data_IF_177506564403
#
_entry.id   IF_177506564403
#
_cell.length_a   1.000
_cell.length_b   1.000
_cell.length_c   1.000
_cell.angle_alpha   90.00
_cell.angle_beta   90.00
_cell.angle_gamma   90.00
#
_symmetry.space_group_name_H-M   'P 1'
#
loop_
_entity.id
_entity.type
_entity.pdbx_description
1 polymer ?
#
# COMPACT_ATOMS: atom_id res chain seq x y z
N UNK A 1 29.38 -32.00 31.23
CA UNK A 1 29.19 -31.27 32.19
C UNK A 1 28.67 -32.33 33.75
N UNK A 2 29.58 -32.18 34.28
CA UNK A 2 28.82 -32.58 35.85
C UNK A 2 27.62 -32.59 36.25
N UNK A 3 26.85 -33.33 36.75
CA UNK A 3 25.63 -33.27 37.21
C UNK A 3 25.74 -32.35 38.40
N UNK A 4 25.79 -31.03 38.24
CA UNK A 4 25.67 -30.17 39.52
C UNK A 4 24.15 -30.38 40.42
N UNK A 5 24.70 -30.73 41.35
CA UNK A 5 23.89 -31.16 42.29
C UNK A 5 22.81 -29.72 41.71
N UNK A 6 21.17 -30.28 41.92
CA UNK A 6 20.12 -29.13 41.40
C UNK A 6 19.84 -28.66 42.58
N UNK A 7 19.28 -27.10 42.21
CA UNK A 7 19.34 -26.14 43.21
C UNK A 7 18.25 -26.31 44.24
N UNK A 8 18.93 -25.52 45.50
CA UNK A 8 17.63 -25.72 46.18
C UNK A 8 16.87 -24.42 46.03
N UNK A 9 15.69 -24.10 45.83
CA UNK A 9 14.55 -23.13 45.45
C UNK A 9 14.32 -22.71 46.71
N UNK A 10 14.37 -21.17 47.09
CA UNK A 10 14.27 -20.81 48.48
C UNK A 10 12.62 -19.74 48.06
N UNK A 11 11.80 -19.72 48.47
CA UNK A 11 10.40 -19.17 48.19
C UNK A 11 9.44 -18.92 49.64
N UNK A 12 8.08 -18.85 49.27
CA UNK A 12 7.15 -18.49 50.25
C UNK A 12 6.16 -19.42 49.69
N UNK A 13 5.53 -20.00 50.56
CA UNK A 13 4.31 -20.98 50.65
C UNK A 13 3.38 -20.64 50.92
N UNK A 14 2.27 -20.51 50.47
CA UNK A 14 0.60 -20.16 50.57
C UNK A 14 -0.01 -21.20 51.26
N UNK A 15 -0.62 -21.21 52.10
CA UNK A 15 -1.40 -22.58 52.16
C UNK A 15 -3.05 -22.49 51.37
N UNK A 16 -3.67 -23.64 51.25
CA UNK A 16 -4.93 -22.92 50.34
C UNK A 16 -6.15 -22.34 51.26
N UNK A 17 -6.53 -21.18 50.95
CA UNK A 17 -7.76 -20.35 51.31
C UNK A 17 -6.58 -19.02 52.15
N UNK A 18 -5.76 -18.94 52.41
CA UNK A 18 -4.78 -18.28 52.96
C UNK A 18 -4.17 -17.15 52.18
N UNK A 19 -3.91 -15.87 52.76
CA UNK A 19 -3.38 -14.72 52.39
C UNK A 19 -1.97 -14.64 52.86
N UNK A 20 -1.69 -15.16 53.75
CA UNK A 20 -0.19 -15.22 54.32
C UNK A 20 0.56 -16.25 54.30
N UNK A 21 1.85 -16.04 53.49
CA UNK A 21 2.60 -17.29 53.52
C UNK A 21 3.73 -17.58 54.36
N UNK A 22 4.41 -18.69 54.55
CA UNK A 22 5.93 -19.08 55.14
C UNK A 22 6.38 -19.34 54.54
N UNK A 23 7.67 -18.63 55.31
CA UNK A 23 9.37 -19.32 53.90
C UNK A 23 9.13 -20.41 53.99
N UNK A 24 9.33 -21.13 53.00
CA UNK A 24 9.69 -22.67 52.73
C UNK A 24 10.57 -22.74 51.05
N UNK A 25 11.02 -24.09 51.34
CA UNK A 25 12.01 -23.94 50.42
C UNK A 25 11.85 -25.89 49.48
N UNK A 26 11.90 -25.46 47.90
CA UNK A 26 11.94 -26.53 46.99
C UNK A 26 13.49 -27.16 47.12
N UNK A 27 13.69 -28.74 47.29
CA UNK A 27 15.19 -29.52 46.55
C UNK A 27 14.46 -30.75 46.38
N UNK A 28 14.65 -30.99 45.04
CA UNK A 28 14.76 -32.57 44.76
C UNK A 28 15.18 -33.64 45.61
N UNK A 29 14.84 -34.25 45.21
CA UNK A 29 14.89 -36.00 45.97
C UNK A 29 16.49 -36.77 45.71
N UNK A 30 17.53 -36.51 46.22
CA UNK A 30 18.68 -37.76 45.79
C UNK A 30 18.08 -38.73 45.77
N UNK A 31 18.94 -39.35 44.62
CA UNK A 31 18.84 -40.78 44.52
C UNK A 31 18.03 -41.79 44.10
N UNK A 32 16.62 -41.58 43.63
CA UNK A 32 15.62 -42.17 42.92
C UNK A 32 15.95 -41.88 41.44
N UNK A 33 15.83 -42.67 40.36
CA UNK A 33 15.82 -42.83 38.89
C UNK A 33 14.51 -41.54 38.59
N UNK A 34 15.09 -40.63 37.16
CA UNK A 34 14.37 -39.67 36.52
C UNK A 34 13.14 -39.42 36.55
N UNK A 35 12.34 -41.04 36.78
CA UNK A 35 11.17 -41.32 36.24
C UNK A 35 10.30 -41.16 37.58
N UNK A 36 10.55 -40.73 38.68
CA UNK A 36 9.90 -40.52 39.60
C UNK A 36 9.48 -39.36 39.89
N UNK A 37 10.46 -38.15 39.80
CA UNK A 37 10.39 -36.86 40.03
C UNK A 37 10.09 -36.38 41.34
N UNK A 38 10.49 -36.37 42.12
CA UNK A 38 10.37 -36.32 43.72
C UNK A 38 10.52 -34.67 44.26
N UNK A 39 9.98 -34.00 44.58
CA UNK A 39 10.48 -32.77 45.37
C UNK A 39 10.31 -32.56 46.81
N UNK A 40 10.88 -31.89 47.44
CA UNK A 40 10.88 -31.80 48.88
C UNK A 40 10.47 -30.57 49.37
N UNK A 41 10.02 -30.61 50.14
CA UNK A 41 9.26 -29.17 50.07
C UNK A 41 9.41 -29.10 51.83
N UNK A 42 9.90 -28.51 52.19
CA UNK A 42 10.67 -28.07 53.52
C UNK A 42 10.18 -26.78 54.10
N UNK A 43 9.35 -26.98 55.39
CA UNK A 43 8.77 -25.38 56.54
C UNK A 43 8.99 -25.97 57.38
N UNK A 44 9.82 -24.69 58.62
CA UNK A 44 9.35 -25.15 59.37
C UNK A 44 10.41 -26.02 60.14
N UNK A 45 10.86 -26.84 59.60
CA UNK A 45 11.65 -28.27 60.34
C UNK A 45 10.64 -29.16 59.71
N UNK A 46 9.47 -28.83 59.24
CA UNK A 46 8.95 -29.95 58.43
C UNK A 46 9.05 -30.44 56.86
N UNK A 47 9.60 -31.42 56.72
CA UNK A 47 9.38 -31.97 55.58
C UNK A 47 8.68 -33.04 54.85
N UNK A 48 8.25 -32.56 53.46
CA UNK A 48 6.72 -33.14 52.71
C UNK A 48 7.55 -33.49 51.65
N UNK A 49 7.51 -34.62 51.05
CA UNK A 49 7.62 -35.28 50.09
C UNK A 49 6.25 -35.33 48.66
N UNK A 50 6.18 -34.21 47.55
CA UNK A 50 5.68 -33.72 47.05
C UNK A 50 5.97 -34.35 45.63
N UNK A 51 5.27 -34.93 44.63
CA UNK A 51 5.31 -35.45 43.33
C UNK A 51 5.31 -34.43 42.26
N UNK A 52 6.57 -34.33 41.58
CA UNK A 52 6.98 -33.02 40.48
C UNK A 52 6.00 -32.80 39.11
N UNK A 53 5.42 -34.10 38.99
CA UNK A 53 4.32 -34.11 38.09
C UNK A 53 2.92 -33.60 38.35
N UNK A 54 2.83 -33.58 39.49
CA UNK A 54 1.38 -32.99 40.48
C UNK A 54 1.34 -31.16 39.98
N UNK A 55 2.36 -30.65 40.17
CA UNK A 55 2.70 -29.27 40.17
C UNK A 55 2.74 -28.28 38.73
N UNK A 56 1.78 -27.48 39.19
CA UNK A 56 1.42 -26.57 37.71
C UNK A 56 2.35 -25.40 37.54
N UNK A 57 3.10 -24.88 36.96
CA UNK A 57 3.86 -23.99 36.66
C UNK A 57 3.94 -22.69 36.29
N UNK A 58 3.51 -21.71 36.26
CA UNK A 58 3.11 -20.52 35.79
C UNK A 58 4.07 -19.86 35.09
N UNK A 59 4.25 -19.56 33.57
CA UNK A 59 5.29 -19.56 32.90
C UNK A 59 6.08 -18.54 33.34
N UNK A 60 7.72 -18.48 32.48
CA UNK A 60 8.67 -17.44 33.17
C UNK A 60 8.44 -16.13 32.85
N UNK A 61 8.41 -14.54 34.08
CA UNK A 61 8.68 -13.94 33.16
C UNK A 61 9.18 -12.94 34.32
N UNK A 62 10.50 -11.88 33.11
CA UNK A 62 11.37 -11.10 34.05
C UNK A 62 10.99 -10.15 34.98
N UNK A 63 11.37 -10.45 36.49
CA UNK A 63 10.80 -9.12 37.64
C UNK A 63 9.25 -9.61 38.60
N UNK A 64 8.52 -10.84 37.75
CA UNK A 64 7.48 -11.50 38.79
C UNK A 64 8.11 -12.51 39.01
N UNK A 65 8.10 -13.20 40.70
CA UNK A 65 7.99 -14.41 41.14
C UNK A 65 7.61 -15.28 40.53
N UNK A 66 8.22 -16.55 39.92
CA UNK A 66 7.30 -17.33 39.98
C UNK A 66 6.44 -18.24 40.28
N UNK A 67 5.11 -18.77 40.22
CA UNK A 67 4.40 -19.17 40.77
C UNK A 67 4.17 -20.63 40.58
N UNK A 68 3.98 -21.75 41.85
CA UNK A 68 4.10 -23.30 41.45
C UNK A 68 2.94 -23.61 42.39
N UNK A 69 1.75 -24.24 41.86
CA UNK A 69 0.64 -24.76 42.44
C UNK A 69 1.20 -26.23 42.50
N UNK A 70 0.26 -26.79 44.17
CA UNK A 70 0.48 -28.36 44.15
C UNK A 70 -0.78 -28.17 44.32
N UNK A 71 -1.11 -30.00 43.81
CA UNK A 71 -2.38 -30.55 43.65
C UNK A 71 -3.63 -30.14 44.15
N UNK A 72 -3.67 -30.43 45.95
CA UNK A 72 -3.30 -29.36 46.69
C UNK A 72 -4.20 -28.13 46.76
N UNK A 73 -3.80 -27.23 46.00
CA UNK A 73 -4.17 -25.64 46.09
C UNK A 73 -3.31 -25.00 46.83
N UNK A 74 -2.33 -25.40 47.91
CA UNK A 74 -0.91 -24.91 48.31
C UNK A 74 0.02 -24.02 46.92
N UNK A 75 -0.09 -22.94 47.12
CA UNK A 75 1.07 -22.45 46.06
C UNK A 75 2.61 -22.13 46.76
N UNK A 76 3.69 -22.29 46.08
CA UNK A 76 4.53 -21.63 46.24
C UNK A 76 5.00 -20.62 45.34
N UNK A 77 5.66 -19.96 46.05
CA UNK A 77 6.16 -18.23 45.39
C UNK A 77 7.61 -18.31 45.47
N UNK A 78 8.43 -18.33 44.07
CA UNK A 78 9.73 -17.77 44.40
C UNK A 78 10.45 -17.15 43.48
N UNK A 79 10.85 -15.45 43.97
CA UNK A 79 11.76 -14.63 42.96
C UNK A 79 12.86 -15.30 42.17
N UNK A 80 13.59 -16.43 42.51
CA UNK A 80 14.54 -17.03 41.61
C UNK A 80 14.20 -17.91 40.70
N UNK A 81 13.63 -17.10 39.22
CA UNK A 81 12.91 -17.94 38.13
C UNK A 81 13.98 -18.72 37.94
N UNK A 82 15.85 -18.35 37.33
CA UNK A 82 16.34 -19.27 37.27
C UNK A 82 16.72 -20.32 38.07
N UNK A 83 16.69 -20.74 39.75
CA UNK A 83 16.98 -21.80 39.88
C UNK A 83 15.44 -22.70 40.21
N UNK A 84 14.02 -22.32 40.33
CA UNK A 84 12.68 -22.75 39.68
C UNK A 84 13.40 -23.45 38.20
N UNK A 85 13.63 -22.22 37.08
CA UNK A 85 13.62 -23.61 36.24
C UNK A 85 14.50 -24.95 36.06
N UNK A 86 15.76 -24.44 36.42
CA UNK A 86 16.63 -25.80 36.87
C UNK A 86 16.06 -26.82 37.63
N UNK A 87 15.41 -26.53 38.55
CA UNK A 87 14.78 -27.47 39.83
C UNK A 87 13.71 -28.11 38.64
N UNK A 88 12.78 -27.67 38.01
CA UNK A 88 11.83 -28.20 37.03
C UNK A 88 12.69 -28.85 35.55
N UNK A 89 13.60 -28.67 35.33
CA UNK A 89 14.41 -29.46 34.63
C UNK A 89 14.84 -30.43 35.07
N UNK A 90 15.88 -30.42 36.21
CA UNK A 90 16.28 -31.67 37.16
C UNK A 90 15.16 -32.86 37.66
N UNK A 91 14.13 -32.29 37.56
CA UNK A 91 12.52 -33.30 38.02
C UNK A 91 12.06 -33.60 36.84
N UNK A 92 12.13 -33.53 35.69
CA UNK A 92 11.80 -33.93 34.67
C UNK A 92 10.70 -33.33 34.04
N UNK A 93 9.98 -32.10 34.68
CA UNK A 93 9.12 -31.49 34.67
C UNK A 93 9.38 -30.54 33.41
N UNK A 94 8.92 -30.83 32.24
CA UNK A 94 8.90 -29.45 31.16
C UNK A 94 8.12 -28.50 31.31
N UNK A 95 9.23 -26.91 31.51
CA UNK A 95 8.33 -25.45 31.96
C UNK A 95 7.77 -25.34 30.70
N UNK A 96 6.53 -24.36 30.87
CA UNK A 96 5.74 -24.12 30.03
C UNK A 96 6.31 -22.74 29.37
N UNK A 97 6.33 -23.17 27.20
CA UNK A 97 7.12 -22.48 27.25
C UNK A 97 6.28 -21.47 26.24
N UNK A 98 6.51 -20.45 27.28
CA UNK A 98 5.73 -18.73 26.91
C UNK A 98 5.60 -18.28 25.53
N UNK A 99 4.72 -18.05 24.86
CA UNK A 99 5.04 -16.94 23.43
C UNK A 99 5.59 -15.46 23.44
N UNK A 100 5.42 -15.23 25.19
CA UNK A 100 6.37 -13.76 25.65
C UNK A 100 7.41 -13.80 25.58
N UNK A 101 8.29 -14.91 26.20
CA UNK A 101 9.76 -15.78 26.14
C UNK A 101 10.22 -15.47 25.00
N UNK A 102 9.34 -15.70 23.83
CA UNK A 102 9.67 -15.89 22.57
C UNK A 102 10.16 -14.14 21.74
N UNK A 103 8.80 -13.50 22.35
CA UNK A 103 9.37 -12.26 21.60
C UNK A 103 9.99 -11.35 22.76
N UNK A 104 11.01 -11.76 23.96
CA UNK A 104 12.00 -11.38 24.19
C UNK A 104 13.41 -11.89 23.72
N UNK A 105 13.15 -12.60 22.74
CA UNK A 105 14.53 -12.75 21.69
C UNK A 105 14.59 -11.74 20.81
N UNK A 106 13.34 -11.19 20.37
CA UNK A 106 13.31 -10.11 19.41
C UNK A 106 14.72 -9.18 19.86
N UNK A 107 15.72 -9.15 19.85
CA UNK A 107 16.37 -8.26 19.60
C UNK A 107 15.94 -6.87 19.75
N UNK A 108 16.06 -6.08 20.54
CA UNK A 108 15.86 -4.31 19.48
C UNK A 108 16.91 -4.21 19.01
N UNK A 109 18.06 -4.62 18.11
CA UNK A 109 18.92 -4.22 16.93
C UNK A 109 17.99 -4.96 15.97
N UNK A 110 16.97 -5.89 16.20
CA UNK A 110 15.77 -6.46 14.84
C UNK A 110 15.10 -5.65 14.79
N UNK A 111 14.23 -4.99 15.55
CA UNK A 111 13.50 -4.22 15.64
C UNK A 111 13.90 -3.11 14.84
N UNK A 112 15.40 -2.73 15.33
CA UNK A 112 15.97 -1.14 14.70
C UNK A 112 16.18 -1.44 13.11
N UNK A 113 17.06 -2.13 12.69
CA UNK A 113 17.22 -2.82 11.42
C UNK A 113 15.79 -3.25 10.74
N UNK A 114 15.00 -4.05 10.79
CA UNK A 114 13.24 -3.99 10.00
C UNK A 114 12.85 -2.39 9.99
N UNK A 115 12.75 -1.49 11.32
CA UNK A 115 12.70 0.11 10.78
C UNK A 115 13.58 0.18 10.28
N UNK A 116 14.61 0.59 9.98
CA UNK A 116 15.44 0.70 8.83
C UNK A 116 15.38 0.15 7.33
N UNK A 117 14.73 -0.62 7.24
CA UNK A 117 14.56 -1.64 5.85
C UNK A 117 13.29 -0.93 5.90
N UNK A 118 11.88 -0.64 6.50
CA UNK A 118 11.11 -0.63 6.33
C UNK A 118 10.98 0.96 5.53
N UNK A 119 11.95 2.23 6.64
CA UNK A 119 12.28 3.60 6.09
C UNK A 119 12.68 3.31 4.61
N UNK A 120 13.46 2.62 4.05
CA UNK A 120 14.35 2.43 3.05
C UNK A 120 13.63 1.99 2.02
N UNK A 121 12.62 0.61 2.06
CA UNK A 121 11.47 0.53 1.56
C UNK A 121 10.32 1.77 0.92
N UNK A 122 10.23 2.25 1.75
CA UNK A 122 9.32 3.48 1.68
C UNK A 122 10.02 4.78 1.25
N UNK A 123 11.35 5.28 1.07
CA UNK A 123 11.88 5.98 0.42
C UNK A 123 12.25 5.60 -1.06
N UNK A 124 12.45 4.03 -1.21
CA UNK A 124 12.58 4.05 -2.71
C UNK A 124 11.22 3.91 -3.43
N UNK A 125 10.22 3.36 -2.45
CA UNK A 125 8.93 3.27 -3.47
C UNK A 125 8.11 4.92 -3.47
N UNK A 126 8.57 5.71 -2.60
CA UNK A 126 8.17 7.64 -2.88
C UNK A 126 8.75 7.92 -3.69
N UNK A 127 10.23 7.72 -3.78
CA UNK A 127 11.26 8.70 -4.27
C UNK A 127 12.03 7.97 -5.50
N UNK A 128 12.39 6.50 -5.34
CA UNK A 128 13.25 5.70 -6.09
C UNK A 128 12.85 5.60 -7.40
N UNK A 129 11.77 5.21 -7.11
CA UNK A 129 10.93 4.24 -8.12
C UNK A 129 9.82 5.73 -8.71
N UNK A 130 9.79 6.33 -8.89
CA UNK A 130 9.03 7.55 -9.77
C UNK A 130 10.50 8.33 -10.52
N UNK A 131 11.48 8.45 -9.83
CA UNK A 131 12.47 9.18 -10.71
C UNK A 131 13.55 8.10 -11.22
N UNK A 132 13.41 6.59 -10.98
CA UNK A 132 13.93 5.47 -11.93
C UNK A 132 12.76 5.79 -13.10
N UNK A 133 11.63 5.95 -13.00
CA UNK A 133 10.33 5.73 -14.07
C UNK A 133 11.04 7.00 -15.20
N UNK A 134 10.87 8.16 -14.50
CA UNK A 134 11.28 9.18 -15.31
C UNK A 134 12.50 9.38 -16.09
N UNK A 135 13.43 8.68 -15.08
CA UNK A 135 14.54 8.71 -16.08
C UNK A 135 14.52 7.44 -17.57
N UNK A 136 13.86 6.41 -17.29
CA UNK A 136 13.52 5.27 -18.18
C UNK A 136 12.71 5.62 -18.96
N UNK A 137 11.65 6.91 -18.46
CA UNK A 137 10.60 7.40 -19.70
C UNK A 137 11.38 7.98 -20.81
N UNK A 138 12.95 8.89 -20.61
CA UNK A 138 13.38 9.70 -21.22
C UNK A 138 14.19 8.61 -22.12
N UNK A 139 14.44 7.39 -22.55
CA UNK A 139 15.12 6.43 -22.81
C UNK A 139 14.15 5.91 -23.87
N UNK A 140 13.24 5.78 -23.65
CA UNK A 140 11.93 5.11 -24.57
C UNK A 140 11.93 5.74 -25.77
N UNK A 141 11.86 5.45 -27.00
CA UNK A 141 11.64 5.75 -28.29
C UNK A 141 10.52 6.32 -28.91
N UNK A 142 10.36 7.52 -29.24
CA UNK A 142 8.79 8.18 -29.56
C UNK A 142 7.59 6.83 -30.66
N UNK A 143 8.76 6.11 -31.37
CA UNK A 143 7.86 5.19 -32.71
C UNK A 143 7.71 4.08 -31.36
N UNK A 144 7.92 3.62 -30.09
CA UNK A 144 7.41 2.32 -29.00
C UNK A 144 6.44 3.25 -28.53
N UNK A 145 6.61 4.44 -28.13
CA UNK A 145 5.05 4.81 -27.54
C UNK A 145 3.82 5.11 -28.12
N UNK A 146 4.53 5.33 -29.65
CA UNK A 146 3.34 5.48 -30.50
C UNK A 146 2.48 3.80 -30.55
N UNK A 147 3.40 2.94 -31.07
CA UNK A 147 3.10 1.37 -30.73
C UNK A 147 2.33 1.11 -29.54
N UNK A 148 2.88 1.53 -28.30
CA UNK A 148 2.11 1.07 -27.16
C UNK A 148 0.71 2.28 -27.34
N UNK A 149 0.53 3.01 -27.41
CA UNK A 149 -0.59 4.17 -27.77
C UNK A 149 -1.83 3.40 -28.88
N UNK A 150 -1.12 2.97 -29.91
CA UNK A 150 -2.19 2.34 -30.94
C UNK A 150 -2.37 1.02 -30.40
N UNK A 151 -1.56 0.36 -29.63
CA UNK A 151 -2.04 -1.03 -29.02
C UNK A 151 -2.92 -0.89 -27.62
N UNK A 152 -2.74 0.28 -27.19
CA UNK A 152 -3.72 0.21 -26.11
C UNK A 152 -5.38 0.90 -26.83
N UNK A 153 -5.08 1.74 -27.75
CA UNK A 153 -6.70 2.37 -28.64
C UNK A 153 -7.32 1.24 -29.06
N UNK A 154 -6.74 0.28 -29.69
CA UNK A 154 -6.97 -0.85 -30.50
C UNK A 154 -7.67 -1.84 -29.41
N UNK A 155 -7.51 -1.71 -28.14
CA UNK A 155 -7.77 -2.75 -26.77
C UNK A 155 -9.33 -2.08 -26.44
N UNK A 156 -9.35 -0.90 -26.37
CA UNK A 156 -10.05 0.28 -25.84
C UNK A 156 -11.26 0.63 -27.01
N UNK A 157 -10.98 0.36 -28.01
CA UNK A 157 -12.05 0.32 -29.06
C UNK A 157 -12.50 -1.29 -29.74
N UNK A 158 -11.75 -2.19 -29.20
CA UNK A 158 -12.28 -3.17 -29.60
C UNK A 158 -13.23 -3.88 -28.18
N UNK A 159 -13.03 -3.23 -26.92
CA UNK A 159 -13.58 -3.87 -25.88
C UNK A 159 -14.66 -2.81 -25.08
N UNK A 160 -14.63 -1.27 -24.98
CA UNK A 160 -14.95 -0.56 -24.42
C UNK A 160 -15.89 0.40 -25.02
N UNK A 161 -15.25 0.90 -26.15
CA UNK A 161 -16.15 2.07 -26.81
C UNK A 161 -16.52 1.80 -27.95
N UNK A 162 -17.79 2.40 -28.49
CA UNK A 162 -18.20 2.54 -29.64
C UNK A 162 -18.31 3.28 -30.43
N UNK A 163 -18.50 3.28 -31.54
CA UNK A 163 -18.53 4.20 -33.03
C UNK A 163 -19.13 5.76 -32.32
N UNK A 164 -18.39 7.09 -32.71
CA UNK A 164 -18.70 8.24 -32.44
C UNK A 164 -20.49 8.27 -33.29
N UNK A 165 -21.19 8.85 -32.52
CA UNK A 165 -22.79 9.33 -33.16
C UNK A 165 -22.72 11.26 -33.17
N UNK A 166 -21.56 11.41 -32.92
CA UNK A 166 -21.35 13.68 -33.10
C UNK A 166 -21.67 13.42 -34.39
N UNK A 167 -21.89 14.10 -34.50
CA UNK A 167 -22.12 14.67 -36.09
C UNK A 167 -20.08 15.40 -36.42
N UNK A 168 -20.16 14.80 -38.29
CA UNK A 168 -18.78 14.93 -38.67
C UNK A 168 -18.45 16.83 -38.59
N UNK A 169 -19.48 17.66 -38.66
CA UNK A 169 -19.07 18.91 -38.97
C UNK A 169 -18.40 19.42 -38.02
N UNK A 170 -18.69 18.55 -36.52
CA UNK A 170 -18.43 19.18 -35.02
C UNK A 170 -16.91 18.28 -34.92
N UNK A 171 -17.00 17.24 -35.56
CA UNK A 171 -15.17 16.68 -35.24
C UNK A 171 -14.37 17.20 -35.95
N UNK A 172 -14.75 17.78 -37.26
CA UNK A 172 -13.78 18.47 -38.02
C UNK A 172 -13.56 19.98 -37.47
N UNK A 173 -13.81 20.52 -36.55
CA UNK A 173 -13.92 21.71 -36.30
C UNK A 173 -13.30 21.34 -35.18
N UNK A 174 -13.33 20.33 -33.75
CA UNK A 174 -12.69 19.81 -32.75
C UNK A 174 -10.93 19.32 -32.92
N UNK A 175 -11.18 19.17 -34.41
CA UNK A 175 -9.72 18.76 -35.13
C UNK A 175 -8.60 19.60 -35.55
N UNK A 176 -9.32 20.15 -35.74
CA UNK A 176 -8.77 21.74 -36.63
C UNK A 176 -8.15 22.84 -35.17
N UNK A 177 -9.37 22.23 -34.17
CA UNK A 177 -8.44 23.05 -32.94
C UNK A 177 -7.65 22.33 -32.40
N UNK A 178 -7.56 21.38 -32.20
CA UNK A 178 -6.87 20.34 -32.14
C UNK A 178 -5.28 20.17 -32.45
N UNK A 179 -5.48 20.17 -33.66
CA UNK A 179 -4.25 20.41 -35.03
C UNK A 179 -3.10 21.48 -34.77
N UNK A 180 -4.05 22.62 -34.06
CA UNK A 180 -3.52 24.38 -34.10
C UNK A 180 -2.67 24.22 -32.40
N UNK A 181 -3.53 23.74 -31.30
CA UNK A 181 -2.70 23.40 -30.61
C UNK A 181 -1.66 22.00 -30.50
N UNK A 182 -1.87 20.77 -31.00
CA UNK A 182 -0.82 19.96 -30.73
C UNK A 182 0.69 20.72 -31.75
N UNK A 183 0.25 21.61 -32.61
CA UNK A 183 1.20 22.30 -33.34
C UNK A 183 2.24 23.18 -32.77
N UNK A 184 0.75 24.33 -32.39
CA UNK A 184 1.37 24.85 -31.04
C UNK A 184 2.68 24.68 -29.53
N UNK A 185 2.32 23.11 -29.45
CA UNK A 185 2.98 22.32 -28.45
C UNK A 185 4.54 21.89 -28.89
N UNK A 186 4.41 21.75 -30.39
CA UNK A 186 5.44 21.26 -31.10
C UNK A 186 5.86 19.45 -31.11
N UNK A 187 4.66 19.10 -31.07
CA UNK A 187 4.28 17.46 -31.08
C UNK A 187 4.23 17.49 -32.77
N UNK A 188 5.28 15.79 -32.64
CA UNK A 188 4.94 15.31 -33.86
C UNK A 188 3.62 15.40 -35.21
N UNK A 189 4.10 15.30 -36.39
CA UNK A 189 2.92 15.14 -37.02
C UNK A 189 2.18 13.46 -37.31
N UNK A 190 1.36 12.87 -36.61
CA UNK A 190 0.99 11.39 -36.07
C UNK A 190 0.05 11.66 -34.63
N UNK A 191 -0.28 12.98 -33.72
CA UNK A 191 -1.46 13.01 -32.93
C UNK A 191 -2.46 12.75 -33.17
N UNK A 192 -3.56 11.77 -33.10
CA UNK A 192 -4.64 12.17 -33.39
C UNK A 192 -5.78 12.02 -32.68
N UNK A 193 -6.77 12.87 -32.91
CA UNK A 193 -7.99 13.05 -32.18
C UNK A 193 -8.94 12.14 -32.98
N UNK A 194 -9.49 11.08 -32.05
CA UNK A 194 -10.50 9.96 -31.90
C UNK A 194 -11.45 10.34 -31.06
N UNK A 195 -12.94 10.23 -31.75
CA UNK A 195 -14.14 10.04 -31.34
C UNK A 195 -14.77 8.78 -30.83
N UNK A 196 -15.07 8.87 -30.04
CA UNK A 196 -15.98 7.76 -29.54
C UNK A 196 -17.30 7.90 -28.76
N UNK A 197 -18.02 6.22 -28.78
CA UNK A 197 -19.07 6.47 -27.58
C UNK A 197 -18.15 5.96 -26.66
N UNK A 198 -18.40 6.69 -25.21
CA UNK A 198 -17.69 5.71 -23.77
C UNK A 198 -18.23 4.43 -23.36
N UNK A 199 -19.53 4.84 -23.82
CA UNK A 199 -20.11 3.28 -23.15
C UNK A 199 -20.13 3.29 -21.46
N UNK A 200 -19.71 2.24 -20.97
CA UNK A 200 -18.87 2.00 -19.57
C UNK A 200 -18.55 3.10 -19.36
N UNK A 201 -17.23 3.86 -20.06
CA UNK A 201 -16.63 4.53 -19.80
C UNK A 201 -17.08 5.75 -19.23
N UNK A 202 -18.29 6.21 -19.95
CA UNK A 202 -18.75 7.51 -19.64
C UNK A 202 -18.12 8.58 -20.29
N UNK A 203 -18.47 9.79 -19.91
CA UNK A 203 -17.86 11.00 -20.24
C UNK A 203 -16.16 11.13 -20.14
N UNK A 204 -15.49 10.98 -21.05
CA UNK A 204 -13.82 11.27 -20.69
C UNK A 204 -13.41 11.80 -22.05
N UNK A 205 -12.25 12.02 -21.59
CA UNK A 205 -10.91 12.18 -22.71
C UNK A 205 -9.83 11.70 -22.28
N UNK A 206 -8.95 11.20 -22.86
CA UNK A 206 -7.54 10.56 -22.66
C UNK A 206 -6.37 10.48 -23.71
N UNK A 207 -5.36 11.47 -23.28
CA UNK A 207 -4.16 11.08 -24.26
C UNK A 207 -4.11 9.57 -23.43
N UNK A 208 -2.86 8.53 -24.62
CA UNK A 208 -2.48 7.71 -24.79
C UNK A 208 -1.03 7.82 -24.97
N UNK A 209 -0.16 6.97 -24.70
CA UNK A 209 1.51 6.74 -25.08
C UNK A 209 1.51 7.27 -26.65
N UNK A 210 2.20 8.39 -26.90
CA UNK A 210 2.17 8.49 -28.63
C UNK A 210 1.21 9.09 -29.59
N UNK A 211 -0.04 9.59 -28.84
CA UNK A 211 -0.77 10.18 -29.26
C UNK A 211 -1.96 10.00 -29.87
N UNK A 212 -2.67 9.00 -30.23
CA UNK A 212 -3.90 8.80 -30.58
C UNK A 212 -4.67 9.70 -29.03
N UNK A 213 -5.64 10.53 -29.09
CA UNK A 213 -5.71 11.37 -27.91
C UNK A 213 -7.54 10.89 -27.99
N UNK A 214 -8.12 10.21 -27.17
CA UNK A 214 -9.88 9.76 -27.18
C UNK A 214 -10.68 10.75 -26.48
N UNK A 215 -11.82 11.34 -27.32
CA UNK A 215 -13.00 12.43 -26.93
C UNK A 215 -14.27 11.52 -26.82
N UNK A 216 -15.05 11.27 -25.43
CA UNK A 216 -15.82 10.56 -25.81
C UNK A 216 -17.41 11.58 -26.04
N UNK A 217 -18.00 11.18 -26.84
CA UNK A 217 -19.55 11.22 -26.83
C UNK A 217 -20.36 12.41 -25.89
N UNK A 218 -20.26 11.45 -24.83
CA UNK A 218 -20.90 11.63 -23.43
C UNK A 218 -20.01 13.12 -23.03
N UNK A 219 -18.67 13.30 -22.91
CA UNK A 219 -17.76 14.55 -22.47
C UNK A 219 -18.22 15.25 -23.48
N UNK A 220 -18.52 15.44 -24.67
CA UNK A 220 -19.01 16.52 -25.74
C UNK A 220 -20.59 17.05 -25.60
N UNK A 221 -21.15 15.91 -24.69
CA UNK A 221 -23.13 16.80 -24.49
C UNK A 221 -22.33 16.90 -23.04
N UNK A 222 -21.46 16.64 -21.90
CA UNK A 222 -21.35 17.02 -20.61
C UNK A 222 -20.79 18.15 -20.90
N UNK A 223 -20.01 18.74 -21.64
CA UNK A 223 -19.84 19.96 -21.91
C UNK A 223 -20.67 20.97 -22.46
N UNK A 224 -22.12 20.93 -23.13
CA UNK A 224 -23.14 21.33 -23.74
C UNK A 224 -22.48 21.64 -25.06
N UNK A 225 -23.90 21.32 -25.82
CA UNK A 225 -23.62 21.60 -27.48
C UNK A 225 -24.03 23.13 -27.88
N UNK A 226 -22.38 23.99 -27.97
CA UNK A 226 -21.97 24.89 -28.11
C UNK A 226 -21.08 25.45 -27.31
N UNK A 227 -20.33 24.63 -26.21
CA UNK A 227 -19.12 25.40 -25.56
C UNK A 227 -18.33 24.49 -25.91
N UNK A 228 -17.67 24.66 -27.44
CA UNK A 228 -16.48 24.03 -27.81
C UNK A 228 -14.95 24.63 -27.39
N UNK A 229 -15.33 25.67 -26.26
CA UNK A 229 -14.14 26.16 -25.78
C UNK A 229 -13.51 25.37 -25.08
N UNK A 230 -14.87 24.90 -23.86
CA UNK A 230 -14.84 23.99 -22.80
C UNK A 230 -13.84 22.80 -23.03
N UNK A 231 -14.38 22.27 -24.28
CA UNK A 231 -13.57 20.70 -24.83
C UNK A 231 -12.39 20.98 -25.30
N UNK A 232 -12.12 22.20 -26.11
CA UNK A 232 -10.59 22.73 -26.30
C UNK A 232 -10.14 23.11 -24.64
N UNK A 233 -9.95 23.12 -23.78
CA UNK A 233 -9.22 23.44 -22.72
C UNK A 233 -9.60 21.68 -22.12
N UNK A 234 -10.41 21.10 -21.85
CA UNK A 234 -9.55 19.75 -21.78
C UNK A 234 -8.71 18.54 -22.91
N UNK A 235 -8.92 19.06 -24.02
CA UNK A 235 -7.96 18.79 -24.91
C UNK A 235 -6.22 19.15 -24.72
N UNK A 236 -6.60 20.61 -24.31
CA UNK A 236 -5.27 21.40 -24.45
C UNK A 236 -4.45 20.80 -22.65
N UNK A 237 -5.21 20.40 -21.34
CA UNK A 237 -5.07 19.55 -20.74
C UNK A 237 -4.14 17.70 -20.80
N UNK A 238 -4.82 17.51 -22.46
CA UNK A 238 -4.47 15.61 -22.50
C UNK A 238 -3.45 16.46 -23.60
N UNK A 239 -2.88 17.25 -24.25
CA UNK A 239 -1.79 17.43 -24.99
C UNK A 239 -0.55 17.58 -23.52
N UNK A 240 -0.58 18.13 -22.46
CA UNK A 240 -0.46 18.41 -21.67
C UNK A 240 0.13 16.96 -20.89
N UNK A 241 -0.66 16.26 -20.78
CA UNK A 241 -0.38 14.77 -21.09
C UNK A 241 0.74 14.35 -21.65
N UNK A 242 0.32 14.18 -23.08
CA UNK A 242 1.34 14.04 -24.12
C UNK A 242 2.88 14.46 -24.06
N UNK A 243 2.66 15.53 -23.46
CA UNK A 243 4.24 16.30 -23.87
C UNK A 243 5.20 16.03 -22.24
N UNK A 244 4.37 15.81 -21.38
CA UNK A 244 4.94 15.47 -19.97
C UNK A 244 4.96 14.03 -19.92
N UNK A 245 4.65 13.04 -21.31
CA UNK A 245 4.99 11.87 -21.37
C UNK A 245 4.27 11.09 -20.32
N UNK A 246 3.24 11.47 -19.73
CA UNK A 246 2.57 10.93 -18.31
C UNK A 246 2.28 9.20 -18.32
N UNK A 247 1.73 9.33 -19.59
CA UNK A 247 1.54 7.55 -19.97
C UNK A 247 2.09 6.28 -19.38
N UNK A 248 3.55 6.95 -20.42
CA UNK A 248 4.91 6.01 -20.30
C UNK A 248 5.37 6.22 -18.95
N UNK A 249 5.47 7.31 -18.41
CA UNK A 249 5.98 7.03 -17.16
C UNK A 249 4.89 6.52 -15.87
N UNK A 250 3.72 6.30 -16.50
CA UNK A 250 2.84 5.32 -15.28
C UNK A 250 3.18 4.19 -15.55
N UNK A 251 3.08 3.91 -17.00
CA UNK A 251 3.48 2.49 -17.50
C UNK A 251 4.62 1.79 -17.15
N UNK A 252 5.26 2.43 -17.05
CA UNK A 252 7.17 1.97 -16.36
C UNK A 252 6.93 1.54 -15.00
N UNK A 253 6.64 2.73 -14.02
CA UNK A 253 6.32 3.02 -13.05
C UNK A 253 5.34 1.66 -12.18
N UNK A 254 4.32 1.02 -12.94
CA UNK A 254 3.57 0.37 -12.98
C UNK A 254 4.19 -0.77 -13.00
N UNK A 255 5.00 -1.27 -14.30
CA UNK A 255 5.78 -2.61 -13.82
C UNK A 255 6.70 -2.72 -13.25
N UNK A 256 7.73 -1.66 -12.57
CA UNK A 256 8.37 -1.34 -11.37
C UNK A 256 8.30 -1.94 -10.16
N UNK A 257 6.88 -1.62 -10.30
CA UNK A 257 5.88 -1.95 -8.61
C UNK A 257 5.46 -3.31 -8.34
N UNK A 258 4.96 -3.68 -10.00
CA UNK A 258 5.06 -5.35 -10.08
C UNK A 258 6.07 -5.62 -10.09
N UNK A 259 7.29 -5.87 -10.60
CA UNK A 259 8.47 -6.23 -10.27
C UNK A 259 8.99 -6.46 -8.70
N UNK A 260 8.30 -5.00 -8.01
CA UNK A 260 8.96 -5.28 -6.99
C UNK A 260 8.49 -6.03 -5.85
N UNK A 261 6.72 -6.46 -5.88
CA UNK A 261 6.33 -6.98 -5.16
C UNK A 261 6.37 -8.37 -5.45
N UNK A 262 6.65 -8.90 -6.50
CA UNK A 262 7.02 -9.95 -7.31
C UNK A 262 8.25 -10.79 -6.34
N UNK A 263 9.52 -9.73 -6.45
CA UNK A 263 10.56 -10.41 -6.29
C UNK A 263 10.19 -10.32 -4.12
N UNK A 264 9.31 -9.22 -3.75
CA UNK A 264 9.03 -9.33 -1.77
C UNK A 264 8.37 -10.86 -2.08
N UNK A 265 7.03 -11.03 -2.82
CA UNK A 265 6.24 -11.98 -2.46
C UNK A 265 6.30 -13.43 -2.97
N UNK A 266 7.03 -13.31 -4.17
CA UNK A 266 7.46 -14.70 -5.17
C UNK A 266 6.39 -14.45 -6.47
N UNK A 267 6.12 -15.73 -6.34
CA UNK A 267 5.18 -15.51 -7.82
C UNK A 267 3.92 -15.04 -8.05
N UNK A 268 3.16 -13.94 -8.44
CA UNK A 268 1.71 -13.43 -8.32
C UNK A 268 1.75 -13.60 -9.86
N UNK A 269 1.44 -14.27 -10.40
CA UNK A 269 1.43 -14.62 -12.04
C UNK A 269 0.23 -14.18 -11.89
N UNK A 270 -0.76 -14.79 -11.51
CA UNK A 270 -2.25 -14.78 -11.58
C UNK A 270 -2.87 -13.34 -11.15
N UNK A 271 -2.01 -12.96 -10.05
CA UNK A 271 -2.55 -11.29 -9.69
C UNK A 271 -2.49 -10.69 -10.65
N UNK A 272 -1.17 -10.89 -11.42
CA UNK A 272 -0.66 -9.86 -12.74
C UNK A 272 -1.39 -9.76 -14.02
N UNK A 273 -2.00 -11.33 -14.11
CA UNK A 273 -2.92 -11.62 -14.54
C UNK A 273 -4.18 -11.08 -15.12
N UNK A 274 -4.80 -11.00 -13.85
CA UNK A 274 -5.98 -10.31 -13.90
C UNK A 274 -5.51 -8.49 -13.58
N UNK A 275 -4.58 -8.38 -13.05
CA UNK A 275 -4.59 -6.91 -13.10
C UNK A 275 -4.41 -6.59 -14.85
N UNK A 276 -3.79 -7.19 -15.80
CA UNK A 276 -3.65 -6.95 -17.35
C UNK A 276 -5.24 -6.83 -17.83
N UNK A 277 -6.03 -7.28 -17.30
CA UNK A 277 -7.40 -7.20 -17.25
C UNK A 277 -8.11 -5.30 -17.54
N UNK A 278 -7.59 -4.78 -16.49
CA UNK A 278 -7.29 -4.00 -16.39
C UNK A 278 -6.60 -2.50 -17.09
N UNK A 279 -7.15 -1.79 -17.89
CA UNK A 279 -6.05 -0.55 -18.29
C UNK A 279 -5.38 -0.14 -17.09
N UNK A 280 -3.85 -0.76 -17.02
CA UNK A 280 -3.43 0.02 -16.14
C UNK A 280 -2.75 1.16 -15.97
N UNK A 281 -3.11 1.91 -16.87
CA UNK A 281 -3.12 3.53 -16.96
C UNK A 281 -4.32 4.01 -16.64
N UNK A 282 -5.41 3.38 -15.55
CA UNK A 282 -6.23 4.03 -15.39
C UNK A 282 -6.38 4.03 -13.49
N UNK A 283 -5.66 3.59 -13.04
CA UNK A 283 -5.10 2.79 -11.76
C UNK A 283 -4.42 3.33 -10.82
N UNK A 284 -3.90 4.16 -11.24
CA UNK A 284 -2.13 5.52 -10.05
C UNK A 284 -3.40 6.51 -9.34
N UNK A 285 -3.38 6.56 -8.30
CA UNK A 285 -4.35 7.40 -7.82
C UNK A 285 -3.80 8.46 -7.32
N UNK A 286 -2.08 7.94 -7.05
CA UNK A 286 -1.42 9.20 -6.09
C UNK A 286 0.12 9.93 -6.60
N UNK A 287 0.51 9.63 -7.68
CA UNK A 287 1.21 10.78 -9.08
C UNK A 287 -0.02 11.26 -9.66
N UNK A 288 -0.59 11.08 -9.83
CA UNK A 288 -1.86 11.77 -10.61
C UNK A 288 -1.79 12.89 -10.29
N UNK A 289 -1.70 13.56 -9.06
CA UNK A 289 -1.85 14.91 -8.73
C UNK A 289 -0.72 15.42 -9.33
N UNK A 290 0.54 15.28 -9.03
CA UNK A 290 1.87 16.04 -9.96
C UNK A 290 1.48 16.12 -11.23
N UNK A 291 1.13 15.09 -11.91
CA UNK A 291 1.01 15.23 -13.37
C UNK A 291 -0.60 15.75 -14.13
N UNK A 292 -0.96 15.91 -13.12
CA UNK A 292 -2.73 17.00 -13.29
C UNK A 292 -2.11 18.15 -13.22
N UNK A 293 -1.52 18.54 -12.43
CA UNK A 293 -0.85 20.13 -12.16
C UNK A 293 -0.26 20.39 -13.09
N UNK A 294 0.81 19.62 -13.56
CA UNK A 294 1.95 19.65 -14.74
C UNK A 294 0.85 19.94 -15.95
N UNK A 295 0.09 19.10 -16.43
CA UNK A 295 -0.69 19.29 -17.36
C UNK A 295 -1.81 20.40 -17.54
N UNK A 296 -1.98 20.84 -16.31
CA UNK A 296 -3.00 21.84 -16.04
C UNK A 296 -2.56 23.14 -16.14
N UNK A 297 -1.19 23.16 -15.70
CA UNK A 297 -0.28 24.28 -15.86
C UNK A 297 0.22 24.79 -17.40
N UNK A 298 0.27 23.69 -18.15
CA UNK A 298 0.82 23.34 -19.12
C UNK A 298 -0.25 23.88 -20.15
N UNK A 299 -1.13 23.52 -19.93
CA UNK A 299 -3.17 23.46 -20.64
C UNK A 299 -3.02 25.40 -20.94
N UNK A 300 -3.02 25.68 -19.48
CA UNK A 300 -3.45 26.82 -19.30
C UNK A 300 -2.27 28.19 -20.71
N UNK A 301 -0.68 27.57 -20.30
CA UNK A 301 0.08 28.14 -20.91
C UNK A 301 -0.03 27.91 -22.69
N UNK A 302 -0.74 26.88 -23.27
CA UNK A 302 -0.83 26.56 -24.19
C UNK A 302 -2.16 27.05 -25.12
N UNK A 303 -3.33 27.27 -24.04
CA UNK A 303 -4.46 28.04 -24.81
C UNK A 303 -3.95 29.31 -24.60
N UNK A 304 -3.00 30.46 -24.14
CA UNK A 304 -3.12 31.38 -23.92
C UNK A 304 -1.95 31.64 -24.84
N UNK A 305 -0.91 31.03 -25.33
CA UNK A 305 -0.10 31.31 -26.19
C UNK A 305 -0.49 30.86 -27.71
N UNK A 306 -1.47 30.32 -27.89
CA UNK A 306 -2.48 29.71 -29.25
C UNK A 306 -3.65 31.02 -29.44
N UNK A 307 -3.77 32.02 -28.86
CA UNK A 307 -5.11 32.67 -28.87
C UNK A 307 -6.40 31.71 -28.11
N UNK A 308 -6.56 31.32 -27.51
CA UNK A 308 -7.32 30.20 -26.59
C UNK A 308 -7.80 30.62 -25.31
N UNK A 309 -8.92 30.86 -24.76
CA UNK A 309 -9.37 30.84 -23.82
C UNK A 309 -8.76 30.68 -22.69
N UNK A 310 -8.04 30.75 -21.76
CA UNK A 310 -7.12 29.86 -20.53
C UNK A 310 -8.08 29.25 -19.70
N UNK A 311 -9.13 30.32 -19.27
CA UNK A 311 -10.45 29.98 -18.32
C UNK A 311 -11.14 28.91 -19.05
N UNK A 312 -11.25 28.17 -20.11
CA UNK A 312 -12.15 27.25 -20.52
C UNK A 312 -12.15 25.81 -19.94
N UNK A 313 -10.47 25.63 -19.80
CA UNK A 313 -10.16 24.29 -18.63
C UNK A 313 -11.18 24.68 -16.95
N UNK A 314 -11.11 25.57 -16.27
CA UNK A 314 -11.64 25.64 -15.47
C UNK A 314 -13.36 25.49 -15.82
N UNK A 315 -13.70 26.63 -15.98
CA UNK A 315 -15.50 26.12 -17.32
C UNK A 315 -15.73 24.51 -17.32
N UNK A 316 -14.30 23.84 -17.96
CA UNK A 316 -14.88 22.20 -18.00
C UNK A 316 -14.96 21.55 -16.52
N UNK A 317 -14.10 21.88 -16.15
CA UNK A 317 -13.65 21.49 -14.69
C UNK A 317 -15.20 22.02 -13.32
N UNK A 318 -15.61 22.99 -13.61
CA UNK A 318 -16.65 23.35 -12.63
C UNK A 318 -18.17 22.58 -13.23
N UNK A 319 -18.34 22.60 -14.53
CA UNK A 319 -19.26 21.93 -15.37
C UNK A 319 -19.46 19.86 -14.97
N UNK A 320 -18.25 19.89 -14.96
CA UNK A 320 -17.99 18.22 -14.71
C UNK A 320 -18.02 18.31 -12.84
N UNK A 321 -17.94 18.86 -12.40
CA UNK A 321 -18.14 19.36 -10.74
C UNK A 321 -19.75 19.17 -10.45
N UNK A 322 -20.12 20.70 -10.78
CA UNK A 322 -21.92 20.89 -10.72
C UNK A 322 -22.27 19.09 -11.20
N UNK A 323 -22.09 18.72 -12.84
CA UNK A 323 -22.82 17.63 -12.91
C UNK A 323 -22.93 16.43 -12.26
N UNK A 324 -21.97 16.03 -11.16
CA UNK A 324 -21.30 14.85 -10.41
C UNK A 324 -22.16 14.86 -9.20
N UNK A 325 -22.36 16.09 -8.15
CA UNK A 325 -22.95 16.18 -7.16
C UNK A 325 -22.09 15.73 -6.05
N UNK A 326 -21.88 14.72 -5.36
CA UNK A 326 -21.74 14.05 -3.97
C UNK A 326 -21.31 12.72 -4.33
N UNK A 327 -21.63 11.83 -4.87
CA UNK A 327 -21.65 10.48 -5.38
C UNK A 327 -20.63 9.97 -6.50
N UNK A 328 -19.95 11.18 -6.73
CA UNK A 328 -19.05 10.52 -8.14
C UNK A 328 -18.14 9.55 -7.85
N UNK A 329 -18.40 8.49 -7.71
CA UNK A 329 -17.25 6.74 -7.44
C UNK A 329 -17.88 5.87 -8.75
N UNK A 330 -18.06 6.67 -9.68
CA UNK A 330 -18.45 5.31 -10.53
C UNK A 330 -18.10 5.49 -12.00
N UNK A 331 -17.02 5.73 -12.66
CA UNK A 331 -16.55 6.20 -13.98
C UNK A 331 -16.12 7.33 -14.91
N UNK A 332 -15.58 7.75 -15.72
CA UNK A 332 -15.34 8.94 -16.40
C UNK A 332 -13.97 9.70 -16.31
N UNK A 333 -14.35 11.14 -16.48
CA UNK A 333 -13.37 11.60 -16.78
C UNK A 333 -12.40 12.05 -15.40
N UNK A 334 -13.40 12.11 -14.10
CA UNK A 334 -12.98 12.22 -12.95
C UNK A 334 -12.36 11.23 -12.19
N UNK A 335 -12.74 10.20 -12.99
CA UNK A 335 -12.34 8.62 -12.51
C UNK A 335 -11.20 8.49 -12.92
N UNK A 336 -10.44 8.87 -13.69
CA UNK A 336 -9.14 9.50 -14.64
C UNK A 336 -8.43 10.22 -13.79
N UNK A 337 -8.84 11.34 -13.63
CA UNK A 337 -8.66 12.66 -13.04
C UNK A 337 -8.85 13.70 -12.02
N UNK A 338 -8.57 12.76 -10.56
CA UNK A 338 -9.34 13.38 -9.54
C UNK A 338 -7.45 14.51 -8.69
N UNK A 339 -8.59 15.25 -7.97
CA UNK A 339 -9.27 15.90 -7.77
C UNK A 339 -9.85 17.40 -8.32
N UNK A 340 -11.10 17.67 -8.50
CA UNK A 340 -11.83 19.36 -8.98
C UNK A 340 -11.15 20.45 -8.46
N UNK A 341 -11.90 20.10 -7.17
CA UNK A 341 -11.89 21.57 -6.31
C UNK A 341 -10.64 22.50 -6.04
N UNK A 342 -9.31 21.47 -5.53
CA UNK A 342 -8.30 21.71 -5.73
C UNK A 342 -7.72 22.20 -7.31
N UNK A 343 -7.72 21.70 -8.29
CA UNK A 343 -7.29 22.20 -9.34
C UNK A 343 -8.48 23.35 -9.83
N UNK A 344 -9.19 23.50 -9.89
CA UNK A 344 -10.36 24.71 -9.90
C UNK A 344 -9.99 26.17 -9.43
N UNK A 345 -9.33 25.97 -8.18
CA UNK A 345 -8.61 26.95 -7.19
C UNK A 345 -7.66 27.60 -7.80
N UNK A 346 -6.44 26.37 -7.89
CA UNK A 346 -5.34 26.44 -8.18
C UNK A 346 -5.05 26.99 -9.87
N UNK A 347 -6.69 26.75 -10.93
CA UNK A 347 -6.13 27.38 -11.99
C UNK A 347 -7.04 28.92 -11.70
N UNK A 348 -7.77 29.26 -10.94
CA UNK A 348 -8.06 30.18 -11.19
C UNK A 348 -7.27 30.98 -10.21
N UNK A 349 -6.57 30.92 -8.96
CA UNK A 349 -5.67 31.52 -8.07
C UNK A 349 -4.18 31.03 -8.36
N UNK A 350 -3.78 31.40 -9.31
CA UNK A 350 -2.30 30.72 -9.86
C UNK A 350 -1.69 31.22 -8.80
N UNK A 351 -1.20 30.60 -7.76
CA UNK A 351 0.01 30.82 -6.56
C UNK A 351 1.52 31.57 -7.40
N UNK A 352 1.14 33.01 -7.29
CA UNK A 352 2.76 33.73 -7.76
C UNK A 352 3.83 32.88 -7.05
#
# INVERSE_FOLDING_TARGET
MTPGAAPVVHGTLIEAGRSRGAAATLEPVAGMAPAAGLLRLCRDGVVETIAAHSLTASPPLAGVPRRLVLEDGRVFISPDNAAVTALLRAVGVRPPGGWIAALERLHPRLIGLLAVVLVVVVLSLRWGVPLAADAAASLVPASVERLIGAQAFAVLDGSVLEPTTVAAVRQDRLRARFADLTKAAGLSAGVALEFRQGGPFGANAIALPGGPVVVTDELLALAGEGDDEAVVGVLAHEIGHLVGRHGVKRLIRAAGLTMIATLAVGDMGDLVSEAAAYPVLLLDRGYSRSFEREADSYAIALLTRSGGDPASLARALARLADLCGATCTRGGWLASHPPLNERIRDINEPTR
#
